data_IF_356020928873
#
_entry.id   IF_356020928873
#
_cell.length_a   1.000
_cell.length_b   1.000
_cell.length_c   1.000
_cell.angle_alpha   90.00
_cell.angle_beta   90.00
_cell.angle_gamma   90.00
#
_symmetry.space_group_name_H-M   'P 1'
#
loop_
_entity.id
_entity.type
_entity.pdbx_description
1 polymer ?
#
# COMPACT_ATOMS: atom_id res chain seq x y z
N UNK A 1 34.03 -44.46 14.72
CA UNK A 1 32.29 -44.21 15.29
C UNK A 1 32.22 -42.67 15.01
N UNK A 2 31.42 -42.27 13.62
CA UNK A 2 31.09 -40.94 13.15
C UNK A 2 30.23 -40.79 14.07
N UNK A 3 29.83 -39.42 14.40
CA UNK A 3 28.80 -38.19 14.65
C UNK A 3 28.95 -37.26 14.07
N UNK A 4 28.55 -37.02 13.43
CA UNK A 4 28.35 -35.67 12.49
C UNK A 4 27.34 -34.60 13.48
N UNK A 5 27.57 -33.50 14.06
CA UNK A 5 26.89 -32.42 14.40
C UNK A 5 27.36 -30.89 13.79
N UNK A 6 27.27 -30.81 12.72
CA UNK A 6 27.52 -29.48 12.52
C UNK A 6 26.44 -28.26 13.21
N UNK A 7 26.79 -27.20 13.97
CA UNK A 7 25.96 -26.86 14.28
C UNK A 7 26.13 -25.18 12.90
N UNK A 8 25.67 -25.26 12.17
CA UNK A 8 25.23 -24.07 11.19
C UNK A 8 24.06 -23.60 11.79
N UNK A 9 24.44 -22.36 12.87
CA UNK A 9 23.41 -21.31 12.90
C UNK A 9 23.42 -20.16 11.82
N UNK A 10 22.22 -19.44 11.30
CA UNK A 10 22.33 -18.77 10.01
C UNK A 10 23.92 -17.52 10.64
N UNK A 11 24.30 -17.45 9.54
CA UNK A 11 25.49 -16.48 9.60
C UNK A 11 24.88 -15.26 9.78
N UNK A 12 25.55 -14.27 10.96
CA UNK A 12 24.99 -13.02 11.06
C UNK A 12 24.02 -11.94 10.06
N UNK A 13 25.28 -11.81 9.20
CA UNK A 13 24.93 -11.51 7.86
C UNK A 13 23.25 -12.30 7.27
N UNK A 14 23.44 -13.08 7.85
CA UNK A 14 22.09 -13.71 6.65
C UNK A 14 20.68 -13.26 7.96
N UNK A 15 20.98 -13.02 9.07
CA UNK A 15 19.60 -12.04 10.10
C UNK A 15 19.40 -11.30 9.72
N UNK A 16 20.75 -10.32 9.95
CA UNK A 16 20.40 -8.68 9.39
C UNK A 16 19.56 -8.53 7.66
N UNK A 17 19.86 -9.73 6.90
CA UNK A 17 19.18 -9.70 5.34
C UNK A 17 17.57 -9.87 5.67
N UNK A 18 16.86 -11.23 6.56
CA UNK A 18 15.98 -11.68 6.95
C UNK A 18 15.47 -10.15 7.93
N UNK A 19 16.04 -9.71 9.08
CA UNK A 19 15.27 -8.67 9.42
C UNK A 19 15.11 -7.53 9.05
N UNK A 20 15.84 -7.04 7.78
CA UNK A 20 15.26 -6.18 6.66
C UNK A 20 14.50 -6.50 5.59
N UNK A 21 14.27 -7.53 5.02
CA UNK A 21 13.31 -8.26 4.56
C UNK A 21 11.94 -8.13 5.48
N UNK A 22 11.72 -8.75 6.71
CA UNK A 22 10.46 -8.28 7.15
C UNK A 22 10.04 -6.93 8.02
N UNK A 23 11.04 -6.09 7.76
CA UNK A 23 10.92 -4.67 7.79
C UNK A 23 10.48 -3.99 6.42
N UNK A 24 10.97 -4.69 5.31
CA UNK A 24 9.85 -4.34 4.48
C UNK A 24 9.05 -4.50 4.05
N UNK A 25 8.39 -5.79 4.49
CA UNK A 25 7.29 -6.32 3.85
C UNK A 25 6.01 -5.96 5.00
N UNK A 26 6.37 -5.31 6.27
CA UNK A 26 5.79 -4.65 7.25
C UNK A 26 5.53 -3.49 6.63
N UNK A 27 6.18 -2.61 5.92
CA UNK A 27 6.11 -1.30 5.56
C UNK A 27 5.05 -1.59 4.72
N UNK A 28 4.91 -2.49 3.79
CA UNK A 28 3.81 -2.44 2.46
C UNK A 28 2.84 -2.82 3.48
N UNK A 29 2.57 -3.70 4.40
CA UNK A 29 1.23 -3.96 4.89
C UNK A 29 0.35 -3.10 5.61
N UNK A 30 1.39 -1.43 6.24
CA UNK A 30 0.92 -0.93 6.41
C UNK A 30 0.62 0.43 5.56
N UNK A 31 1.06 0.38 4.61
CA UNK A 31 0.83 0.76 3.25
C UNK A 31 -0.87 0.94 3.01
N UNK A 32 -0.97 -0.93 2.56
CA UNK A 32 -1.76 -1.55 1.75
C UNK A 32 -3.26 -0.93 2.78
N UNK A 33 -3.04 -1.27 4.65
CA UNK A 33 -4.25 -1.13 5.75
C UNK A 33 -4.44 0.48 5.29
N UNK A 34 -3.59 1.53 4.97
CA UNK A 34 -3.77 2.90 5.06
C UNK A 34 -5.26 2.84 3.72
N UNK A 35 -4.48 2.54 2.63
CA UNK A 35 -5.41 2.43 1.56
C UNK A 35 -6.53 1.62 1.79
N UNK A 36 -6.76 0.56 2.37
CA UNK A 36 -7.75 -0.28 2.54
C UNK A 36 -9.03 0.85 3.26
N UNK A 37 -8.77 1.26 3.98
CA UNK A 37 -8.70 2.45 5.31
C UNK A 37 -9.71 3.80 4.95
N UNK A 38 -8.50 4.11 3.85
CA UNK A 38 -9.43 5.69 2.70
C UNK A 38 -10.39 5.04 1.89
N UNK A 39 -10.20 3.66 1.24
CA UNK A 39 -10.84 3.24 0.57
C UNK A 39 -12.51 3.33 0.83
N UNK A 40 -12.13 2.81 1.58
CA UNK A 40 -13.73 2.27 2.52
C UNK A 40 -14.18 3.31 2.95
N UNK A 41 -13.84 3.92 3.83
CA UNK A 41 -14.35 5.35 3.99
C UNK A 41 -15.35 6.63 3.41
N UNK A 42 -13.97 6.28 1.60
CA UNK A 42 -14.58 7.29 0.70
C UNK A 42 -15.49 6.65 0.01
N UNK A 43 -16.01 4.86 0.14
CA UNK A 43 -16.96 4.51 -0.47
C UNK A 43 -18.33 4.49 0.32
N UNK A 44 -18.05 4.18 1.46
CA UNK A 44 -18.91 4.55 2.46
C UNK A 44 -19.80 5.52 2.73
N UNK A 45 -18.94 6.90 2.52
CA UNK A 45 -19.60 8.29 2.44
C UNK A 45 -20.74 8.70 1.28
N UNK A 46 -20.08 7.59 0.26
CA UNK A 46 -20.17 8.12 -1.23
C UNK A 46 -21.66 7.20 -1.60
N UNK A 47 -21.58 5.80 -0.94
CA UNK A 47 -22.54 4.86 -1.44
C UNK A 47 -23.60 4.98 -0.58
N UNK A 48 -23.61 4.89 0.75
CA UNK A 48 -24.66 4.23 1.83
C UNK A 48 -24.75 5.57 1.99
N UNK A 49 -26.48 5.28 2.20
CA UNK A 49 -27.07 6.64 2.66
C UNK A 49 -27.65 6.71 4.04
N UNK A 50 -27.27 7.96 4.93
CA UNK A 50 -27.10 8.24 6.33
C UNK A 50 -28.75 7.44 6.86
N UNK A 51 -29.99 7.26 6.11
CA UNK A 51 -31.27 6.52 6.54
C UNK A 51 -31.31 5.24 6.16
N UNK A 52 -30.95 4.41 7.34
CA UNK A 52 -30.72 3.49 7.20
C UNK A 52 -32.03 2.43 7.36
N UNK A 53 -32.76 2.04 6.44
CA UNK A 53 -34.20 1.58 6.44
C UNK A 53 -33.56 -0.28 6.54
N UNK A 54 -32.84 -0.64 6.30
CA UNK A 54 -32.72 -2.29 6.10
C UNK A 54 -31.28 -2.30 6.74
N UNK A 55 -30.85 -4.03 7.10
CA UNK A 55 -29.22 -4.07 7.45
C UNK A 55 -28.66 -4.72 6.31
N UNK A 56 -29.67 -5.02 5.18
CA UNK A 56 -28.80 -5.29 3.84
C UNK A 56 -28.30 -4.19 2.81
N UNK A 57 -27.46 -4.63 1.97
CA UNK A 57 -26.96 -3.32 0.80
C UNK A 57 -28.12 -3.32 -0.01
N UNK A 58 -29.09 -2.19 -0.58
CA UNK A 58 -29.67 -2.33 -1.60
C UNK A 58 -28.75 -2.49 -3.06
N UNK A 59 -29.76 -2.97 -4.15
CA UNK A 59 -29.02 -3.47 -5.37
C UNK A 59 -28.41 -2.16 -5.98
N UNK A 60 -28.66 -0.72 -5.48
CA UNK A 60 -27.98 0.35 -5.66
C UNK A 60 -26.83 0.22 -5.12
N UNK A 61 -26.61 0.17 -3.98
CA UNK A 61 -25.59 1.01 -2.99
C UNK A 61 -24.67 -0.43 -3.52
N UNK A 62 -24.87 -1.97 -3.13
CA UNK A 62 -23.64 -2.81 -4.01
C UNK A 62 -23.51 -2.65 -5.43
N UNK A 63 -24.02 -1.91 -6.62
CA UNK A 63 -23.24 -1.48 -7.71
C UNK A 63 -22.78 -0.33 -7.85
N UNK A 64 -22.84 0.69 -6.83
CA UNK A 64 -22.04 1.75 -6.42
C UNK A 64 -21.07 1.60 -6.01
N UNK A 65 -21.09 0.70 -4.65
CA UNK A 65 -19.72 0.07 -3.87
C UNK A 65 -18.20 0.08 -4.87
N UNK A 66 -18.73 -1.04 -6.20
CA UNK A 66 -18.02 -2.08 -7.37
C UNK A 66 -17.27 -0.57 -8.44
N UNK A 67 -18.70 0.19 -8.41
CA UNK A 67 -18.22 1.41 -9.65
C UNK A 67 -17.00 2.05 -8.47
N UNK A 68 -17.33 2.83 -7.05
CA UNK A 68 -16.41 3.74 -6.34
C UNK A 68 -15.13 3.10 -6.13
N UNK A 69 -14.82 1.27 -5.45
CA UNK A 69 -13.53 0.57 -5.81
C UNK A 69 -12.70 1.05 -6.87
N UNK A 70 -13.45 0.63 -8.01
CA UNK A 70 -12.94 0.94 -9.38
C UNK A 70 -12.24 2.05 -9.39
N UNK A 71 -12.93 3.26 -9.12
CA UNK A 71 -12.83 4.49 -9.80
C UNK A 71 -11.59 5.10 -8.59
N UNK A 72 -11.59 4.55 -7.15
CA UNK A 72 -10.66 4.80 -6.42
C UNK A 72 -9.33 4.47 -6.73
N UNK A 73 -9.27 3.18 -7.37
CA UNK A 73 -7.99 2.62 -7.53
C UNK A 73 -7.48 3.63 -8.91
N UNK A 74 -8.64 3.55 -10.15
CA UNK A 74 -7.73 4.30 -11.19
C UNK A 74 -7.29 5.97 -10.67
N UNK A 75 -8.14 6.70 -9.91
CA UNK A 75 -7.75 7.94 -8.82
C UNK A 75 -6.53 7.68 -8.59
N UNK A 76 -6.23 6.10 -7.12
CA UNK A 76 -4.55 6.06 -6.92
C UNK A 76 -3.85 6.05 -8.00
N UNK A 77 -3.75 5.02 -8.93
CA UNK A 77 -2.88 4.77 -9.93
C UNK A 77 -2.23 6.15 -10.30
N UNK A 78 -2.78 7.16 -10.86
CA UNK A 78 -3.27 8.15 -11.81
C UNK A 78 -2.06 9.43 -10.41
N UNK A 79 -2.39 9.55 -9.44
CA UNK A 79 -1.80 10.36 -8.23
C UNK A 79 -0.68 10.00 -8.57
N UNK A 80 -0.11 8.16 -8.40
CA UNK A 80 1.19 7.60 -8.01
C UNK A 80 1.98 8.22 -9.41
N UNK A 81 1.35 8.14 -10.73
CA UNK A 81 1.72 8.44 -11.58
C UNK A 81 2.37 9.84 -11.86
N UNK A 82 1.44 10.93 -10.94
CA UNK A 82 1.47 12.08 -10.99
C UNK A 82 2.85 12.39 -10.46
N UNK A 83 2.82 11.64 -9.03
CA UNK A 83 4.19 11.64 -8.06
C UNK A 83 5.66 11.56 -8.54
N UNK A 84 5.33 10.12 -9.54
CA UNK A 84 6.68 9.50 -9.76
C UNK A 84 7.19 10.57 -10.77
N UNK A 85 6.43 11.22 -11.62
CA UNK A 85 6.68 12.42 -12.68
C UNK A 85 7.38 13.73 -12.22
N UNK A 86 6.48 14.21 -11.18
CA UNK A 86 6.93 15.31 -10.67
C UNK A 86 8.82 14.98 -9.73
N UNK A 87 8.76 13.36 -9.06
CA UNK A 87 9.98 13.50 -8.46
C UNK A 87 10.98 13.08 -9.98
N UNK A 88 10.79 12.86 -10.71
CA UNK A 88 11.56 13.18 -11.83
C UNK A 88 12.17 14.61 -12.37
N UNK A 89 11.29 15.59 -12.27
CA UNK A 89 11.45 16.58 -12.96
C UNK A 89 12.11 17.32 -11.64
N UNK A 90 11.97 17.21 -10.43
CA UNK A 90 12.86 17.90 -9.04
C UNK A 90 14.03 17.43 -9.36
N UNK A 91 14.56 16.04 -9.69
CA UNK A 91 16.00 15.60 -9.87
C UNK A 91 16.57 16.06 -11.06
N UNK A 92 15.96 16.64 -12.03
CA UNK A 92 16.52 17.25 -13.13
C UNK A 92 16.80 19.07 -12.85
N UNK A 93 16.31 19.16 -11.19
CA UNK A 93 16.91 20.58 -10.96
C UNK A 93 17.52 21.10 -9.47
N UNK A 94 19.09 20.22 -9.86
CA UNK A 94 19.90 20.65 -9.45
C UNK A 94 20.19 22.00 -9.37
N UNK A 95 20.25 22.87 -8.60
CA UNK A 95 21.33 23.98 -8.46
C UNK A 95 22.72 23.60 -9.10
N UNK A 96 23.60 24.28 -10.17
CA UNK A 96 25.23 24.37 -10.16
C UNK A 96 25.82 24.50 -9.25
N UNK A 97 26.13 24.03 -8.53
CA UNK A 97 27.05 24.28 -7.14
C UNK A 97 28.33 25.00 -7.98
N UNK A 98 28.70 26.77 -7.72
CA UNK A 98 29.72 27.09 -8.25
C UNK A 98 30.89 26.68 -7.58
N UNK A 99 32.16 26.99 -8.26
CA UNK A 99 33.39 26.52 -8.53
C UNK A 99 33.72 27.15 -7.06
#
# INVERSE_FOLDING_TARGET
MNRLRGNSGPTQQQQFQQQQALAMAEQELEAFSDLFSRMTHGCWTKCIANNYADGSLAKGETVCIDRCVAKFAEVHTRIGQSLAEMQQAQQGAAPAAPQ
#
